data_IF_862236480124
#
_entry.id   IF_862236480124
#
_cell.length_a   1.000
_cell.length_b   1.000
_cell.length_c   1.000
_cell.angle_alpha   90.00
_cell.angle_beta   90.00
_cell.angle_gamma   90.00
#
_symmetry.space_group_name_H-M   'P 1'
#
loop_
_entity.id
_entity.type
_entity.pdbx_description
1 polymer ?
#
# COMPACT_ATOMS: atom_id res chain seq x y z
N UNK A 1 -30.59 9.11 2.13
CA UNK A 1 -29.27 9.66 1.67
C UNK A 1 -28.74 9.41 0.45
N UNK A 2 -29.16 9.95 -0.52
CA UNK A 2 -27.94 10.82 -1.33
C UNK A 2 -26.45 10.64 -1.79
N UNK A 3 -26.26 9.83 -2.65
CA UNK A 3 -25.33 9.38 -3.69
C UNK A 3 -24.27 8.38 -3.60
N UNK A 4 -24.56 7.63 -4.18
CA UNK A 4 -23.29 6.09 -4.59
C UNK A 4 -22.56 7.06 -5.41
N UNK A 5 -21.59 8.26 -5.51
CA UNK A 5 -20.61 8.86 -6.06
C UNK A 5 -19.99 8.09 -6.75
N UNK A 6 -20.20 7.40 -7.40
CA UNK A 6 -19.45 6.18 -8.48
C UNK A 6 -18.33 7.34 -9.22
N UNK A 7 -17.05 7.38 -8.21
CA UNK A 7 -15.82 8.00 -8.83
C UNK A 7 -15.51 7.12 -9.63
N UNK A 8 -15.11 7.28 -11.20
CA UNK A 8 -15.16 6.62 -12.35
C UNK A 8 -13.60 6.10 -12.07
N UNK A 9 -13.81 4.81 -11.88
CA UNK A 9 -12.04 4.09 -12.20
C UNK A 9 -10.96 5.02 -12.95
N UNK A 10 -11.45 6.03 -13.52
CA UNK A 10 -10.03 6.52 -14.47
C UNK A 10 -9.14 7.53 -13.70
N UNK A 11 -8.38 7.27 -14.22
CA UNK A 11 -6.94 7.71 -13.44
C UNK A 11 -7.08 9.19 -14.10
N UNK A 12 -6.78 10.17 -13.10
CA UNK A 12 -6.60 10.95 -13.50
C UNK A 12 -5.52 11.72 -14.86
N UNK A 13 -5.72 12.64 -15.64
CA UNK A 13 -5.25 12.66 -16.94
C UNK A 13 -3.52 13.00 -16.38
N UNK A 14 -4.06 13.47 -15.86
CA UNK A 14 -2.08 13.86 -15.00
C UNK A 14 -1.41 12.81 -14.50
N UNK A 15 -1.86 11.88 -14.10
CA UNK A 15 -1.20 11.00 -13.29
C UNK A 15 -1.19 9.67 -14.31
N UNK A 16 -2.15 9.66 -15.51
CA UNK A 16 -1.60 8.79 -16.47
C UNK A 16 -0.81 9.16 -17.24
N UNK A 17 -0.61 10.67 -17.78
CA UNK A 17 0.20 10.91 -18.54
C UNK A 17 1.83 10.49 -17.59
N UNK A 18 1.89 10.79 -16.53
CA UNK A 18 2.95 10.68 -15.72
C UNK A 18 3.31 9.41 -15.92
N UNK A 19 2.30 8.13 -15.74
CA UNK A 19 2.50 6.54 -16.43
C UNK A 19 3.14 6.31 -17.56
N UNK A 20 2.94 7.68 -18.46
CA UNK A 20 3.49 7.45 -19.89
C UNK A 20 4.71 7.85 -20.29
N UNK A 21 5.47 8.27 -18.88
CA UNK A 21 6.19 8.79 -19.27
C UNK A 21 7.33 8.26 -19.42
N UNK A 22 8.34 8.21 -20.41
CA UNK A 22 9.29 6.89 -20.87
C UNK A 22 10.49 7.28 -19.29
N UNK A 23 10.43 5.57 -18.33
CA UNK A 23 11.60 5.69 -17.61
C UNK A 23 12.53 6.54 -17.87
N UNK A 24 12.86 7.76 -17.66
CA UNK A 24 13.91 8.08 -17.32
C UNK A 24 15.92 7.39 -17.58
N UNK A 25 16.97 7.99 -17.77
CA UNK A 25 17.81 7.66 -18.07
C UNK A 25 18.56 6.42 -16.29
N UNK A 26 18.70 5.14 -16.35
CA UNK A 26 18.78 4.41 -15.37
C UNK A 26 19.88 5.02 -14.32
N UNK A 27 18.91 5.47 -12.53
CA UNK A 27 19.95 6.01 -12.12
C UNK A 27 20.51 5.12 -11.63
N UNK A 28 21.70 5.15 -11.58
CA UNK A 28 22.92 3.76 -11.51
C UNK A 28 22.34 3.80 -9.57
N UNK A 29 21.67 2.27 -9.46
CA UNK A 29 21.61 1.41 -8.61
C UNK A 29 22.60 1.60 -7.65
N UNK A 30 22.75 2.62 -6.84
CA UNK A 30 23.85 2.92 -5.71
C UNK A 30 23.89 1.38 -4.73
N UNK A 31 22.72 0.31 -4.54
CA UNK A 31 22.28 -0.32 -3.81
C UNK A 31 22.65 -2.00 -4.71
N UNK A 32 23.00 -1.81 -6.05
CA UNK A 32 23.72 -3.23 -6.63
C UNK A 32 24.61 -3.68 -6.55
N UNK A 33 25.66 -2.62 -5.99
CA UNK A 33 26.81 -3.10 -5.64
C UNK A 33 26.58 -3.41 -3.82
N UNK A 34 25.73 -3.30 -2.94
CA UNK A 34 25.79 -4.40 -1.58
C UNK A 34 25.47 -5.88 -2.09
N UNK A 35 26.10 -6.50 -2.05
CA UNK A 35 26.19 -7.87 -1.77
C UNK A 35 25.28 -8.09 -0.45
N UNK A 36 24.36 -8.73 -0.54
CA UNK A 36 23.38 -8.83 0.80
C UNK A 36 24.53 -9.86 2.16
N UNK A 37 24.42 -9.89 3.20
CA UNK A 37 25.34 -9.89 4.10
C UNK A 37 24.44 -11.81 4.04
N UNK A 38 25.80 -12.72 3.74
CA UNK A 38 25.61 -13.92 3.25
C UNK A 38 25.13 -14.92 4.54
N UNK A 39 25.15 -14.12 5.96
CA UNK A 39 24.25 -14.85 7.03
C UNK A 39 22.85 -13.94 7.92
N UNK A 40 22.27 -13.37 6.74
CA UNK A 40 21.46 -13.02 7.21
C UNK A 40 20.31 -14.17 7.27
N UNK A 41 19.54 -14.27 7.99
CA UNK A 41 18.41 -15.49 8.31
C UNK A 41 17.59 -15.15 6.75
N UNK A 42 17.32 -16.38 6.05
CA UNK A 42 16.02 -15.93 5.31
C UNK A 42 14.75 -16.19 5.68
N UNK A 43 14.69 -16.54 6.62
CA UNK A 43 13.41 -16.49 7.43
C UNK A 43 13.17 -15.30 8.07
N UNK A 44 12.58 -14.46 7.24
CA UNK A 44 11.96 -13.47 8.39
C UNK A 44 11.04 -13.71 9.09
N UNK A 45 11.42 -13.11 10.81
CA UNK A 45 10.27 -13.39 11.58
C UNK A 45 8.78 -12.86 11.01
N UNK A 46 7.75 -13.21 11.60
CA UNK A 46 6.61 -13.00 11.04
C UNK A 46 6.35 -11.55 11.87
N UNK A 47 6.22 -10.46 10.76
CA UNK A 47 6.09 -9.16 9.99
C UNK A 47 4.85 -8.88 11.02
N UNK A 48 5.50 -7.66 11.75
CA UNK A 48 4.19 -6.61 12.32
C UNK A 48 2.81 -6.57 11.89
N UNK A 49 3.15 -6.55 10.08
CA UNK A 49 1.48 -6.66 9.46
C UNK A 49 0.68 -8.07 9.43
N UNK A 50 1.19 -8.93 10.05
CA UNK A 50 0.45 -9.94 10.34
C UNK A 50 -0.36 -9.75 11.82
N UNK A 51 0.03 -9.39 12.75
CA UNK A 51 -0.08 -8.62 14.02
C UNK A 51 -1.35 -7.78 14.00
N UNK A 52 -1.60 -6.86 12.70
CA UNK A 52 -2.75 -5.87 12.75
C UNK A 52 -3.77 -7.17 11.88
N UNK A 53 -4.08 -8.42 11.39
CA UNK A 53 -4.80 -9.30 11.00
C UNK A 53 -5.47 -9.85 12.22
N UNK A 54 -5.20 -9.28 13.58
CA UNK A 54 -5.54 -9.47 15.02
C UNK A 54 -6.68 -8.88 14.91
N UNK A 55 -7.95 -10.09 15.22
CA UNK A 55 -9.34 -9.31 15.53
C UNK A 55 -9.00 -7.90 16.52
N UNK A 56 -9.45 -6.88 16.36
CA UNK A 56 -9.68 -6.03 17.61
C UNK A 56 -11.34 -6.04 17.60
N UNK A 57 -11.44 -6.15 18.92
CA UNK A 57 -12.90 -6.08 19.66
C UNK A 57 -13.59 -4.49 19.42
N UNK A 58 -14.35 -4.45 18.56
CA UNK A 58 -14.72 -3.11 18.02
C UNK A 58 -16.04 -2.51 19.12
N UNK A 59 -15.87 -1.31 20.19
CA UNK A 59 -16.59 -0.45 20.91
C UNK A 59 -18.13 -0.85 20.21
N UNK A 60 -18.62 -1.57 20.87
CA UNK A 60 -20.12 -1.28 20.53
C UNK A 60 -20.93 0.08 20.17
N UNK A 61 -20.29 1.19 20.87
CA UNK A 61 -20.55 2.15 20.47
C UNK A 61 -20.72 2.60 18.54
N UNK A 62 -19.62 2.06 17.94
CA UNK A 62 -18.98 2.43 16.66
C UNK A 62 -20.35 1.84 15.58
N UNK A 63 -20.60 0.85 16.16
CA UNK A 63 -21.72 0.22 15.68
C UNK A 63 -23.09 0.81 15.16
N UNK A 64 -23.59 1.89 16.24
CA UNK A 64 -24.43 2.87 15.97
C UNK A 64 -24.79 4.10 14.91
N UNK A 65 -23.05 4.13 14.76
CA UNK A 65 -22.84 4.78 13.71
C UNK A 65 -23.25 5.06 11.92
N UNK A 66 -22.81 3.49 11.73
CA UNK A 66 -23.69 2.68 10.55
C UNK A 66 -25.25 2.98 10.11
N UNK A 67 -25.81 3.39 11.07
CA UNK A 67 -27.20 3.62 11.03
C UNK A 67 -27.89 4.68 10.39
N UNK A 68 -28.57 4.34 9.23
CA UNK A 68 -28.82 5.42 8.22
C UNK A 68 -30.52 6.08 9.24
#
# INVERSE_FOLDING_TARGET
MQHSEHLPDDVPVADAVEQQRTASEPIPDEEASAEPPSDAPLEAPDADWQEQLEAVELDPEFDEVDRP
#
